data_IF_384290134377
#
_entry.id   IF_384290134377
#
_cell.length_a   1.000
_cell.length_b   1.000
_cell.length_c   1.000
_cell.angle_alpha   90.00
_cell.angle_beta   90.00
_cell.angle_gamma   90.00
#
_symmetry.space_group_name_H-M   'P 1'
#
loop_
_entity.id
_entity.type
_entity.pdbx_description
1 polymer ?
#
# COMPACT_ATOMS: atom_id res chain seq x y z
N UNK A 1 13.73 -44.54 -64.03
CA UNK A 1 14.07 -43.16 -63.38
C UNK A 1 13.32 -42.08 -63.66
N UNK A 2 12.60 -41.56 -62.18
CA UNK A 2 12.63 -40.29 -62.56
C UNK A 2 12.08 -40.42 -60.71
N UNK A 3 12.64 -39.98 -60.27
CA UNK A 3 12.42 -39.88 -58.95
C UNK A 3 11.65 -38.23 -58.52
N UNK A 4 10.29 -38.71 -57.87
CA UNK A 4 9.02 -37.55 -57.75
C UNK A 4 9.87 -36.65 -56.59
N UNK A 5 10.61 -35.88 -55.91
CA UNK A 5 10.62 -34.81 -55.06
C UNK A 5 9.45 -34.17 -54.20
N UNK A 6 8.48 -34.74 -52.79
CA UNK A 6 7.50 -33.96 -52.65
C UNK A 6 7.82 -33.18 -51.63
N UNK A 7 8.18 -31.90 -51.54
CA UNK A 7 8.20 -30.94 -50.14
C UNK A 7 7.38 -31.31 -48.98
N UNK A 8 7.62 -31.76 -47.81
CA UNK A 8 7.04 -31.77 -46.98
C UNK A 8 6.97 -31.09 -46.37
N UNK A 9 6.37 -29.82 -46.35
CA UNK A 9 5.94 -28.98 -45.36
C UNK A 9 5.44 -29.23 -44.37
N UNK A 10 6.31 -29.35 -42.98
CA UNK A 10 6.21 -29.34 -41.80
C UNK A 10 5.42 -28.15 -41.33
N UNK A 11 4.55 -27.84 -41.05
CA UNK A 11 3.74 -27.20 -40.63
C UNK A 11 4.09 -26.33 -38.73
N UNK A 12 4.90 -26.14 -38.55
CA UNK A 12 5.17 -26.05 -37.24
C UNK A 12 3.71 -24.99 -36.52
N UNK A 13 2.61 -25.74 -36.00
CA UNK A 13 1.88 -24.64 -35.17
C UNK A 13 2.59 -24.29 -33.85
N UNK A 14 2.77 -23.13 -33.89
CA UNK A 14 3.10 -22.51 -32.87
C UNK A 14 1.84 -21.75 -32.12
N UNK A 15 2.06 -22.49 -31.39
CA UNK A 15 1.14 -22.71 -29.95
C UNK A 15 1.24 -21.37 -29.38
N UNK A 16 0.80 -20.35 -29.32
CA UNK A 16 1.72 -18.90 -28.47
C UNK A 16 0.51 -18.90 -27.34
N UNK A 17 0.83 -19.32 -26.32
CA UNK A 17 -0.13 -18.97 -25.01
C UNK A 17 -0.26 -17.97 -24.88
N UNK A 18 -0.83 -16.85 -25.16
CA UNK A 18 -0.61 -15.54 -25.07
C UNK A 18 -1.60 -15.47 -23.44
N UNK A 19 -1.92 -15.00 -22.66
CA UNK A 19 -2.39 -14.85 -21.43
C UNK A 19 -3.89 -13.94 -21.75
N UNK A 20 -3.45 -12.51 -22.43
CA UNK A 20 -4.70 -12.18 -23.04
C UNK A 20 -5.51 -12.68 -24.46
N UNK A 21 -6.42 -13.46 -24.71
CA UNK A 21 -6.81 -13.36 -25.83
C UNK A 21 -8.12 -12.61 -25.67
N UNK A 22 -8.45 -11.28 -26.47
CA UNK A 22 -10.13 -10.80 -26.56
C UNK A 22 -11.20 -11.92 -26.34
N UNK A 23 -12.33 -11.77 -25.59
CA UNK A 23 -13.43 -12.54 -25.73
C UNK A 23 -13.63 -12.77 -27.26
N UNK A 24 -13.60 -13.99 -27.50
CA UNK A 24 -14.17 -14.71 -28.87
C UNK A 24 -15.37 -14.85 -29.07
N UNK A 25 -16.52 -14.32 -27.73
CA UNK A 25 -17.90 -14.59 -28.51
C UNK A 25 -18.78 -13.54 -28.39
N UNK A 26 -18.30 -12.46 -28.19
CA UNK A 26 -18.98 -11.00 -28.62
C UNK A 26 -18.38 -10.11 -29.31
N UNK A 27 -17.21 -10.50 -29.62
CA UNK A 27 -15.89 -9.15 -30.06
C UNK A 27 -15.76 -8.50 -29.18
N UNK A 28 -16.31 -8.05 -27.94
CA UNK A 28 -16.45 -6.98 -27.39
C UNK A 28 -17.10 -7.00 -25.87
N UNK A 29 -16.49 -6.13 -24.49
CA UNK A 29 -16.85 -6.42 -23.37
C UNK A 29 -17.43 -5.19 -22.83
N UNK A 30 -18.62 -4.91 -22.26
CA UNK A 30 -19.22 -4.19 -22.22
C UNK A 30 -19.22 -4.17 -20.98
N UNK A 31 -18.38 -3.42 -19.79
CA UNK A 31 -18.46 -3.73 -18.46
C UNK A 31 -18.34 -2.06 -18.02
N UNK A 32 -19.87 -2.57 -16.94
CA UNK A 32 -20.09 -1.14 -16.29
C UNK A 32 -19.04 -0.69 -15.35
N UNK A 33 -18.49 0.45 -15.71
CA UNK A 33 -17.47 1.13 -14.80
C UNK A 33 -17.85 2.80 -14.67
N UNK A 34 -16.97 3.40 -13.37
CA UNK A 34 -16.98 4.42 -12.94
C UNK A 34 -15.58 4.92 -12.71
N UNK A 35 -15.06 6.46 -12.62
CA UNK A 35 -13.52 6.63 -12.66
C UNK A 35 -13.82 8.13 -11.83
N UNK A 36 -12.90 8.51 -11.31
CA UNK A 36 -12.40 10.10 -10.95
C UNK A 36 -10.86 10.36 -10.81
N UNK A 37 -10.94 11.37 -12.08
CA UNK A 37 -9.43 11.50 -12.39
C UNK A 37 -9.11 12.78 -10.97
N UNK A 38 -8.34 12.91 -10.54
CA UNK A 38 -7.74 14.14 -9.98
C UNK A 38 -6.57 14.68 -9.47
N UNK A 39 -6.39 15.84 -9.55
CA UNK A 39 -4.84 16.56 -8.76
C UNK A 39 -5.10 17.20 -7.66
N UNK A 40 -3.95 17.01 -6.48
CA UNK A 40 -4.11 17.99 -5.04
C UNK A 40 -2.50 19.52 -5.68
N UNK A 41 -3.09 20.49 -5.68
CA UNK A 41 -2.34 21.86 -6.22
C UNK A 41 -1.10 21.98 -5.03
N UNK A 42 -1.74 21.72 -4.01
CA UNK A 42 -0.95 22.02 -2.60
C UNK A 42 0.13 20.65 -2.01
N UNK A 43 -0.25 19.52 -2.75
CA UNK A 43 0.53 18.29 -2.39
C UNK A 43 1.35 17.94 -3.41
N UNK A 44 0.99 18.28 -4.37
CA UNK A 44 1.37 18.22 -5.97
C UNK A 44 1.41 16.80 -6.45
N UNK A 45 0.65 16.23 -5.94
CA UNK A 45 -0.08 14.78 -6.00
C UNK A 45 -1.51 14.45 -7.49
N UNK A 46 -0.84 13.45 -8.25
CA UNK A 46 -2.14 13.17 -9.09
C UNK A 46 -2.25 11.46 -8.64
N UNK A 47 -3.71 11.61 -8.60
CA UNK A 47 -4.59 10.22 -7.86
C UNK A 47 -6.04 9.67 -9.28
N UNK A 48 -6.12 8.89 -9.60
CA UNK A 48 -6.99 7.85 -9.94
C UNK A 48 -7.92 6.78 -9.53
N UNK A 49 -9.41 6.82 -9.14
CA UNK A 49 -9.91 6.36 -8.22
C UNK A 49 -10.96 5.52 -9.50
N UNK A 50 -11.30 3.98 -8.77
CA UNK A 50 -12.32 3.34 -10.13
C UNK A 50 -12.73 2.26 -9.79
N UNK A 51 -13.94 2.01 -9.93
CA UNK A 51 -14.51 0.33 -10.08
C UNK A 51 -15.52 0.00 -10.61
N UNK A 52 -15.76 -1.09 -11.33
CA UNK A 52 -16.03 -1.80 -12.43
C UNK A 52 -16.61 -2.86 -12.07
N UNK A 53 -17.75 -3.67 -12.66
CA UNK A 53 -18.28 -5.30 -12.37
C UNK A 53 -17.44 -6.47 -12.93
N UNK A 54 -16.23 -5.77 -13.50
CA UNK A 54 -15.64 -6.98 -13.81
C UNK A 54 -14.44 -6.91 -12.84
N UNK A 55 -12.96 -7.70 -12.93
CA UNK A 55 -11.78 -8.24 -12.09
C UNK A 55 -11.01 -7.34 -12.39
N UNK A 56 -9.75 -6.70 -11.41
CA UNK A 56 -8.57 -6.22 -11.60
C UNK A 56 -8.91 -5.07 -12.27
N UNK A 57 -9.47 -4.31 -12.24
CA UNK A 57 -9.90 -2.88 -12.75
C UNK A 57 -8.66 -1.86 -12.89
N UNK A 58 -7.88 -1.87 -11.41
CA UNK A 58 -6.73 -1.15 -11.24
C UNK A 58 -5.51 -1.31 -12.74
N UNK A 59 -5.42 -2.19 -13.34
CA UNK A 59 -4.99 -2.60 -13.91
C UNK A 59 -4.78 -2.11 -15.38
N UNK A 60 -5.78 -1.88 -15.82
CA UNK A 60 -6.22 -1.76 -17.12
C UNK A 60 -6.42 0.09 -17.47
N UNK A 61 -6.83 0.56 -16.06
CA UNK A 61 -7.75 2.00 -16.07
C UNK A 61 -7.06 2.84 -15.33
N UNK A 62 -5.71 2.74 -14.88
CA UNK A 62 -5.39 3.65 -14.24
C UNK A 62 -4.04 4.07 -15.00
N UNK A 63 -3.82 5.51 -15.27
CA UNK A 63 -2.43 6.08 -15.32
C UNK A 63 -1.78 7.31 -15.25
N UNK A 64 -0.66 6.76 -14.76
CA UNK A 64 -0.50 8.45 -13.51
C UNK A 64 1.21 8.62 -14.31
N UNK A 65 1.84 9.45 -14.77
CA UNK A 65 2.90 9.71 -15.01
C UNK A 65 3.52 10.98 -14.00
N UNK A 66 3.86 10.91 -12.73
CA UNK A 66 4.17 11.71 -11.70
C UNK A 66 5.04 13.36 -12.54
N UNK A 67 4.38 14.47 -11.91
CA UNK A 67 5.18 15.78 -12.81
C UNK A 67 4.20 16.27 -14.08
N UNK A 68 3.87 15.30 -14.56
CA UNK A 68 2.78 15.26 -16.28
C UNK A 68 1.45 15.43 -15.78
N UNK A 69 1.06 14.42 -15.27
CA UNK A 69 -0.56 14.63 -15.52
C UNK A 69 -0.91 12.06 -14.84
N UNK A 70 -2.52 12.69 -15.01
CA UNK A 70 -2.91 11.20 -15.08
C UNK A 70 -4.19 11.34 -16.07
N UNK A 71 -4.36 10.06 -16.84
CA UNK A 71 -5.64 9.45 -17.30
C UNK A 71 -6.39 8.15 -16.80
N UNK A 72 -7.70 7.91 -17.06
CA UNK A 72 -8.42 6.68 -17.11
C UNK A 72 -9.04 6.72 -18.39
N UNK A 73 -8.78 5.52 -18.32
CA UNK A 73 -9.27 4.85 -19.77
C UNK A 73 -10.14 3.75 -19.71
N UNK A 74 -11.73 3.83 -19.73
CA UNK A 74 -12.38 2.84 -19.14
C UNK A 74 -13.38 2.48 -20.03
N UNK A 75 -14.69 1.54 -20.05
CA UNK A 75 -15.41 1.27 -21.13
C UNK A 75 -14.30 -0.11 -22.03
N UNK A 76 -14.23 -0.24 -23.54
CA UNK A 76 -13.46 -0.36 -24.69
C UNK A 76 -12.47 0.19 -23.82
N UNK A 77 -10.99 -0.76 -23.35
CA UNK A 77 -10.01 0.01 -22.68
C UNK A 77 -8.95 0.24 -23.97
N UNK A 78 -8.48 1.33 -24.30
CA UNK A 78 -7.32 1.57 -25.36
C UNK A 78 -5.81 2.43 -24.31
N UNK A 79 -5.11 1.78 -23.96
CA UNK A 79 -3.74 2.24 -23.26
C UNK A 79 -3.40 3.09 -24.14
N UNK A 80 -3.24 3.13 -25.64
CA UNK A 80 -2.39 4.47 -26.53
C UNK A 80 -2.93 5.79 -25.78
N UNK A 81 -4.25 6.05 -25.27
CA UNK A 81 -4.94 7.52 -25.14
C UNK A 81 -4.15 7.57 -23.98
N UNK A 82 -3.09 7.08 -23.00
CA UNK A 82 -2.36 7.89 -21.82
C UNK A 82 -0.82 7.74 -22.41
N UNK A 83 -0.35 6.55 -23.13
CA UNK A 83 0.80 6.24 -23.65
C UNK A 83 1.32 7.22 -24.03
N UNK A 84 0.46 7.77 -25.46
CA UNK A 84 1.29 9.25 -26.56
C UNK A 84 0.51 10.10 -25.73
N UNK A 85 -1.10 10.06 -24.82
CA UNK A 85 -1.01 11.45 -23.96
C UNK A 85 0.14 12.24 -23.14
N UNK A 86 1.00 11.09 -22.68
CA UNK A 86 2.22 11.83 -21.62
C UNK A 86 2.82 12.15 -22.89
N UNK A 87 3.58 11.73 -23.91
CA UNK A 87 4.16 12.01 -25.04
C UNK A 87 3.87 13.82 -25.37
N UNK A 88 2.50 13.80 -25.45
CA UNK A 88 2.20 15.79 -25.55
C UNK A 88 2.11 16.13 -24.83
N UNK A 89 1.50 15.94 -23.80
CA UNK A 89 1.74 16.91 -22.27
C UNK A 89 3.16 17.08 -22.05
N UNK A 90 4.72 16.04 -22.45
CA UNK A 90 6.02 16.19 -22.35
C UNK A 90 6.29 17.65 -23.49
N UNK A 91 5.45 17.28 -24.76
CA UNK A 91 5.35 18.85 -25.67
C UNK A 91 4.97 20.07 -25.41
N UNK A 92 4.27 19.85 -24.56
CA UNK A 92 3.99 21.11 -23.69
C UNK A 92 2.41 21.26 -24.34
N UNK A 93 1.72 20.05 -25.30
CA UNK A 93 0.51 20.08 -25.60
C UNK A 93 -0.65 20.01 -24.03
N UNK A 94 -1.72 20.88 -24.05
CA UNK A 94 -3.02 20.44 -22.83
C UNK A 94 -3.53 18.98 -23.08
N UNK A 95 -4.36 18.55 -21.86
CA UNK A 95 -4.79 17.55 -21.99
C UNK A 95 -5.61 17.25 -22.82
N UNK A 96 -6.34 18.54 -23.20
CA UNK A 96 -7.49 17.84 -24.35
C UNK A 96 -6.50 17.40 -25.66
N UNK A 97 -5.57 18.70 -25.95
CA UNK A 97 -5.02 18.57 -26.98
C UNK A 97 -4.26 16.66 -27.22
N UNK A 98 -3.68 16.48 -25.81
CA UNK A 98 -3.29 15.23 -26.07
C UNK A 98 -4.00 14.01 -25.89
N UNK A 99 -5.27 14.05 -25.69
CA UNK A 99 -6.51 13.16 -25.24
C UNK A 99 -6.80 13.24 -27.41
N UNK A 100 -6.97 14.33 -27.60
CA UNK A 100 -7.62 14.59 -28.95
C UNK A 100 -6.43 13.76 -29.51
N UNK A 101 -5.04 13.97 -29.96
CA UNK A 101 -4.19 12.99 -30.44
C UNK A 101 -4.82 11.87 -30.95
N UNK A 102 -4.60 11.36 -29.69
CA UNK A 102 -5.14 9.37 -29.91
C UNK A 102 -6.28 9.13 -30.71
N UNK A 103 -7.55 10.07 -29.97
CA UNK A 103 -8.93 10.50 -30.83
C UNK A 103 -9.06 10.53 -32.32
N UNK A 104 -8.01 11.18 -33.02
CA UNK A 104 -8.37 11.43 -34.43
C UNK A 104 -7.58 10.16 -35.35
N UNK A 105 -7.05 9.27 -34.55
CA UNK A 105 -6.50 8.18 -35.42
C UNK A 105 -7.30 6.42 -34.65
N UNK A 106 -8.22 6.98 -33.51
CA UNK A 106 -8.77 5.74 -32.58
C UNK A 106 -10.29 5.65 -33.41
N UNK A 107 -10.51 4.78 -34.51
CA UNK A 107 -11.45 4.29 -35.29
C UNK A 107 -12.82 4.13 -34.42
N UNK A 108 -12.21 3.36 -33.31
CA UNK A 108 -13.31 2.75 -32.32
C UNK A 108 -13.28 3.74 -31.00
N UNK A 109 -13.10 4.89 -31.04
CA UNK A 109 -13.25 5.74 -30.31
C UNK A 109 -14.67 5.87 -29.48
N UNK A 110 -15.85 6.13 -30.05
CA UNK A 110 -17.40 5.57 -29.75
C UNK A 110 -17.28 4.73 -29.03
N UNK A 111 -16.52 3.73 -28.42
CA UNK A 111 -16.66 2.80 -27.80
C UNK A 111 -16.22 2.99 -26.28
N UNK A 112 -15.05 4.18 -26.44
CA UNK A 112 -14.75 4.45 -25.23
C UNK A 112 -14.97 5.56 -24.03
N UNK A 113 -14.69 5.43 -23.18
CA UNK A 113 -14.46 6.67 -22.27
C UNK A 113 -12.86 7.18 -21.53
N UNK A 114 -12.43 8.12 -21.90
CA UNK A 114 -11.46 8.67 -21.70
C UNK A 114 -11.25 10.19 -21.12
N UNK A 115 -10.55 10.12 -19.44
CA UNK A 115 -10.68 11.31 -19.20
C UNK A 115 -9.42 11.73 -18.80
N UNK A 116 -8.65 12.78 -18.57
CA UNK A 116 -7.12 13.45 -17.92
C UNK A 116 -6.95 14.31 -17.03
N UNK A 117 -6.41 14.96 -16.17
CA UNK A 117 -6.03 15.82 -15.44
C UNK A 117 -4.21 16.07 -15.95
N UNK A 118 -3.58 17.47 -16.58
CA UNK A 118 -2.40 18.08 -16.43
C UNK A 118 -2.26 18.13 -14.91
N UNK A 119 -0.44 18.20 -14.91
CA UNK A 119 -0.03 18.96 -13.59
C UNK A 119 -0.40 20.33 -12.81
N UNK A 120 -1.24 21.36 -14.14
CA UNK A 120 -1.97 22.61 -13.80
C UNK A 120 -3.25 22.24 -13.46
N UNK A 121 -3.86 20.73 -13.22
CA UNK A 121 -5.21 20.37 -12.61
C UNK A 121 -6.12 20.73 -13.95
N UNK A 122 -5.85 21.19 -15.01
CA UNK A 122 -6.43 21.35 -16.45
C UNK A 122 -7.06 19.94 -16.57
N UNK A 123 -8.37 19.68 -16.83
CA UNK A 123 -9.18 18.58 -17.05
C UNK A 123 -9.82 18.56 -18.20
N UNK A 124 -9.83 17.54 -19.17
CA UNK A 124 -10.54 16.90 -20.13
C UNK A 124 -10.87 15.56 -20.40
N UNK A 125 -12.30 15.27 -20.59
CA UNK A 125 -13.00 13.89 -20.72
C UNK A 125 -13.67 13.75 -22.09
N UNK A 126 -14.23 12.81 -22.80
CA UNK A 126 -15.04 12.31 -23.23
C UNK A 126 -15.52 10.88 -23.33
N UNK A 127 -17.03 10.97 -23.62
CA UNK A 127 -18.00 9.59 -23.91
C UNK A 127 -18.35 9.06 -25.31
N UNK A 128 -17.64 8.19 -25.56
CA UNK A 128 -17.98 7.58 -26.87
C UNK A 128 -19.64 7.77 -27.14
N UNK A 129 -19.84 7.95 -28.23
CA UNK A 129 -21.09 7.98 -28.57
C UNK A 129 -22.17 6.61 -28.50
N UNK A 130 -21.49 5.58 -28.85
CA UNK A 130 -22.09 4.17 -28.43
C UNK A 130 -22.97 4.27 -27.18
N UNK A 131 -22.29 4.87 -26.52
CA UNK A 131 -23.04 4.92 -24.59
C UNK A 131 -24.52 5.12 -24.93
N UNK A 132 -25.13 6.14 -25.56
CA UNK A 132 -25.98 6.27 -26.08
C UNK A 132 -27.52 5.02 -25.80
N UNK A 133 -26.77 4.16 -26.15
CA UNK A 133 -27.85 3.14 -26.52
C UNK A 133 -27.61 2.40 -26.06
N UNK A 134 -26.81 2.17 -24.60
CA UNK A 134 -26.74 1.46 -23.57
C UNK A 134 -27.49 1.47 -22.46
N UNK A 135 -27.51 0.79 -21.85
CA UNK A 135 -28.55 0.89 -20.05
C UNK A 135 -27.98 1.72 -19.69
N UNK A 136 -28.72 2.69 -18.20
CA UNK A 136 -28.51 3.82 -17.15
C UNK A 136 -27.71 4.50 -18.13
N UNK A 137 -27.41 5.83 -17.16
CA UNK A 137 -26.55 6.65 -17.25
C UNK A 137 -24.50 6.83 -18.04
N UNK A 138 -24.90 7.16 -19.07
CA UNK A 138 -23.13 7.35 -19.53
C UNK A 138 -23.02 8.74 -19.68
N UNK A 139 -22.06 9.18 -19.24
CA UNK A 139 -21.42 10.83 -19.56
C UNK A 139 -19.77 11.07 -18.13
N UNK A 140 -19.41 12.15 -18.34
CA UNK A 140 -18.44 12.74 -17.98
C UNK A 140 -19.07 14.24 -16.83
N UNK A 141 -18.17 14.61 -15.95
CA UNK A 141 -18.65 15.93 -14.60
C UNK A 141 -17.46 16.05 -14.91
N UNK A 142 -17.47 17.13 -14.80
CA UNK A 142 -15.98 17.93 -14.38
C UNK A 142 -16.33 18.99 -13.34
N UNK A 143 -15.39 18.93 -11.91
CA UNK A 143 -14.95 19.41 -10.72
C UNK A 143 -14.03 20.36 -10.60
N UNK A 144 -13.64 20.93 -9.67
CA UNK A 144 -12.52 21.69 -9.06
C UNK A 144 -11.07 20.73 -9.49
N UNK A 145 -10.51 20.66 -10.23
CA UNK A 145 -8.93 19.70 -10.06
C UNK A 145 -9.55 18.52 -10.24
N UNK A 146 -10.73 18.04 -10.87
CA UNK A 146 -11.13 16.67 -10.88
C UNK A 146 -12.17 16.58 -11.84
N UNK A 147 -12.28 14.99 -12.61
CA UNK A 147 -13.00 14.58 -13.81
C UNK A 147 -13.25 13.63 -12.80
N UNK A 148 -15.03 13.10 -13.33
CA UNK A 148 -15.21 11.80 -12.95
C UNK A 148 -16.29 11.28 -14.50
N UNK A 149 -16.36 10.31 -14.28
CA UNK A 149 -16.75 9.31 -15.86
C UNK A 149 -17.30 8.35 -15.45
N UNK A 150 -17.82 7.77 -16.55
CA UNK A 150 -18.32 6.23 -16.48
C UNK A 150 -19.63 5.80 -17.48
N UNK A 151 -19.96 4.84 -17.25
CA UNK A 151 -20.92 4.37 -17.99
C UNK A 151 -21.97 3.47 -17.02
N UNK A 152 -23.12 3.16 -17.83
CA UNK A 152 -24.45 2.03 -16.99
C UNK A 152 -24.38 2.61 -15.39
N UNK A 153 -24.56 3.36 -15.36
CA UNK A 153 -24.68 3.77 -13.83
C UNK A 153 -25.86 4.80 -13.12
N UNK A 154 -26.58 4.55 -12.44
CA UNK A 154 -27.39 5.59 -11.44
C UNK A 154 -27.31 6.96 -12.12
N UNK A 155 -28.33 7.59 -11.99
CA UNK A 155 -28.08 8.90 -12.92
C UNK A 155 -27.08 9.97 -11.88
N UNK A 156 -27.31 10.04 -11.04
CA UNK A 156 -26.79 11.38 -9.82
C UNK A 156 -25.50 10.52 -9.04
N UNK A 157 -24.92 9.39 -10.04
CA UNK A 157 -23.40 8.67 -9.27
C UNK A 157 -22.37 10.07 -9.74
N UNK A 158 -22.34 10.64 -10.99
CA UNK A 158 -21.24 11.37 -11.64
C UNK A 158 -21.29 12.74 -10.37
N UNK A 159 -22.68 13.29 -10.23
CA UNK A 159 -22.65 14.20 -9.20
C UNK A 159 -22.71 13.95 -7.55
N UNK A 160 -23.00 12.90 -7.49
CA UNK A 160 -21.85 12.39 -6.12
C UNK A 160 -20.89 12.32 -6.02
N UNK A 161 -20.32 12.06 -6.97
CA UNK A 161 -18.43 11.65 -7.02
C UNK A 161 -17.77 12.97 -6.94
N UNK A 162 -18.16 14.05 -7.57
CA UNK A 162 -17.78 14.91 -7.78
C UNK A 162 -17.83 16.12 -6.41
N UNK A 163 -19.11 15.97 -5.76
CA UNK A 163 -19.75 16.97 -5.02
C UNK A 163 -18.93 16.22 -3.54
N UNK A 164 -18.69 15.13 -3.44
CA UNK A 164 -18.00 14.67 -2.68
C UNK A 164 -16.62 14.69 -2.39
N UNK A 165 -16.00 14.66 -3.18
CA UNK A 165 -14.64 15.02 -3.69
C UNK A 165 -14.19 16.18 -2.99
N UNK A 166 -14.72 17.39 -3.27
CA UNK A 166 -14.54 18.85 -3.34
C UNK A 166 -15.00 19.01 -2.09
N UNK A 167 -16.12 18.21 -1.23
CA UNK A 167 -16.61 18.93 -0.02
C UNK A 167 -15.43 17.87 1.40
N UNK A 168 -14.99 16.81 0.61
CA UNK A 168 -14.09 16.02 1.59
C UNK A 168 -12.73 16.66 1.93
N UNK A 169 -12.67 17.05 3.29
CA UNK A 169 -11.14 17.44 3.43
C UNK A 169 -10.42 15.86 4.09
N UNK A 170 -9.25 16.66 3.65
CA UNK A 170 -7.91 15.16 4.06
C UNK A 170 -6.72 15.18 2.67
N UNK A 171 -5.96 13.89 2.85
CA UNK A 171 -5.21 13.74 1.48
C UNK A 171 -6.37 13.53 0.36
N UNK A 172 -5.23 13.62 -0.83
CA UNK A 172 -5.95 12.78 -2.12
C UNK A 172 -6.61 11.66 -1.88
N UNK A 173 -5.53 10.63 -1.35
CA UNK A 173 -6.22 9.35 -1.20
C UNK A 173 -7.44 9.47 -0.40
N UNK A 174 -7.85 10.24 0.55
CA UNK A 174 -9.13 9.95 1.65
C UNK A 174 -10.36 10.53 0.30
N UNK A 175 -10.16 11.95 -0.55
CA UNK A 175 -10.94 12.37 -1.27
C UNK A 175 -11.65 11.69 -2.56
N UNK A 176 -10.44 10.72 -2.61
CA UNK A 176 -10.61 10.14 -4.08
C UNK A 176 -11.62 8.43 -3.47
N UNK A 177 -11.13 8.44 -2.36
CA UNK A 177 -11.91 7.12 -1.76
C UNK A 177 -13.65 7.60 -1.46
N UNK A 178 -13.56 8.62 -0.80
CA UNK A 178 -15.23 9.25 -0.71
C UNK A 178 -15.41 9.50 -1.48
N UNK A 179 -15.25 9.88 -3.15
CA UNK A 179 -15.95 10.10 -4.04
C UNK A 179 -15.97 8.74 -4.73
N UNK A 180 -15.53 7.71 -4.45
CA UNK A 180 -15.77 6.78 -4.98
C UNK A 180 -16.98 5.58 -4.21
N UNK A 181 -16.83 5.71 -3.13
CA UNK A 181 -18.14 5.32 -1.92
C UNK A 181 -19.41 6.31 -2.40
N UNK A 182 -19.23 7.75 -2.55
CA UNK A 182 -19.99 8.22 -2.56
C UNK A 182 -20.76 8.29 -4.28
N UNK A 183 -20.75 7.96 -5.43
CA UNK A 183 -20.99 7.27 -6.18
C UNK A 183 -21.37 5.76 -6.19
N UNK A 184 -20.73 4.80 -5.57
CA UNK A 184 -21.65 3.82 -5.07
C UNK A 184 -23.05 3.64 -4.60
N UNK A 185 -22.97 4.70 -3.30
CA UNK A 185 -24.35 4.95 -2.56
C UNK A 185 -25.22 6.09 -3.31
N UNK A 186 -24.60 6.18 -4.50
CA UNK A 186 -26.14 7.18 -5.65
C UNK A 186 -26.48 6.44 -6.25
N UNK A 187 -26.47 5.29 -6.72
CA UNK A 187 -26.62 4.37 -7.54
C UNK A 187 -25.65 3.15 -8.29
N UNK A 188 -24.35 3.70 -7.86
CA UNK A 188 -23.21 2.96 -8.62
C UNK A 188 -23.36 2.66 -9.84
N UNK A 189 -22.92 1.06 -10.31
CA UNK A 189 -22.85 0.70 -11.22
C UNK A 189 -24.31 -0.39 -11.18
N UNK A 190 -24.98 -0.06 -12.77
CA UNK A 190 -26.53 -1.18 -12.65
C UNK A 190 -26.28 -2.46 -12.44
N UNK A 191 -25.50 -2.92 -12.79
CA UNK A 191 -25.19 -4.21 -13.07
C UNK A 191 -23.82 -4.94 -11.76
N UNK A 192 -24.05 -4.24 -11.04
CA UNK A 192 -23.31 -4.58 -9.33
C UNK A 192 -21.57 -4.24 -9.50
N UNK A 193 -21.64 -4.72 -8.57
CA UNK A 193 -19.70 -4.42 -8.26
C UNK A 193 -19.10 -5.50 -8.06
N UNK A 194 -17.57 -5.30 -8.52
CA UNK A 194 -16.56 -6.77 -8.56
C UNK A 194 -15.12 -6.13 -8.15
N UNK A 195 -14.75 -5.64 -8.83
CA UNK A 195 -13.18 -4.44 -8.32
C UNK A 195 -13.43 -3.23 -8.35
N UNK A 196 -12.10 -2.89 -7.24
CA UNK A 196 -12.09 -1.41 -7.01
C UNK A 196 -10.57 -0.78 -7.18
N UNK A 197 -10.47 0.21 -7.57
CA UNK A 197 -8.97 0.83 -7.25
C UNK A 197 -8.48 2.05 -6.88
N UNK A 198 -7.50 2.08 -6.20
CA UNK A 198 -7.33 3.78 -5.94
C UNK A 198 -5.41 3.56 -6.12
N UNK A 199 -4.86 4.78 -6.60
CA UNK A 199 -3.97 5.40 -6.94
C UNK A 199 -3.24 6.53 -7.00
N UNK A 200 -2.52 7.13 -6.24
CA UNK A 200 -1.71 8.06 -6.08
C UNK A 200 -0.16 8.24 -6.02
N UNK A 201 -0.12 9.35 -7.10
CA UNK A 201 1.32 9.42 -6.86
C UNK A 201 1.81 10.91 -7.12
N UNK A 202 2.76 11.40 -5.86
CA UNK A 202 3.77 12.64 -5.88
C UNK A 202 4.24 13.30 -7.28
N UNK A 203 4.58 14.39 -6.78
CA UNK A 203 5.56 14.68 -7.99
C UNK A 203 7.10 14.28 -8.10
N UNK A 204 7.40 13.67 -7.11
CA UNK A 204 9.04 13.43 -6.85
C UNK A 204 8.99 12.35 -7.28
N UNK A 205 7.79 11.20 -7.68
CA UNK A 205 7.51 9.57 -7.40
C UNK A 205 8.01 8.74 -6.13
N UNK A 206 8.21 9.48 -4.95
CA UNK A 206 8.97 8.54 -4.03
C UNK A 206 8.23 7.92 -3.53
N UNK A 207 8.32 7.02 -3.05
CA UNK A 207 7.85 5.16 -2.83
C UNK A 207 6.84 5.70 -1.89
N UNK A 208 7.31 6.54 -0.81
CA UNK A 208 6.19 6.72 1.33
C UNK A 208 5.29 7.66 0.40
N UNK A 209 5.41 8.85 -1.02
CA UNK A 209 3.82 9.82 -1.14
C UNK A 209 3.38 8.49 -2.18
N UNK A 210 3.65 7.32 -2.61
CA UNK A 210 2.53 6.65 -3.52
C UNK A 210 1.56 5.84 -3.07
N UNK A 211 0.58 5.34 -3.38
CA UNK A 211 -0.55 4.76 -2.58
C UNK A 211 -0.94 4.04 -4.25
N UNK A 212 -0.71 2.49 -4.23
CA UNK A 212 -1.44 1.70 -4.93
C UNK A 212 -2.40 0.85 -4.34
N UNK A 213 -3.63 0.72 -4.39
CA UNK A 213 -4.34 -0.06 -3.56
C UNK A 213 -5.42 -0.05 -4.46
N UNK A 214 -5.87 -1.93 -4.60
CA UNK A 214 -6.49 -2.84 -5.29
C UNK A 214 -7.44 -3.89 -4.68
N UNK A 215 -8.37 -3.89 -5.10
CA UNK A 215 -9.54 -4.78 -4.76
C UNK A 215 -9.56 -5.25 -5.77
N UNK A 216 -8.77 -6.46 -6.47
CA UNK A 216 -9.38 -6.78 -7.50
C UNK A 216 -9.94 -7.82 -8.09
N UNK A 217 -11.15 -8.71 -7.06
CA UNK A 217 -12.20 -9.33 -6.57
C UNK A 217 -12.81 -8.97 -5.34
N UNK A 218 -14.24 -9.12 -5.31
CA UNK A 218 -14.99 -8.84 -4.01
C UNK A 218 -16.32 -8.65 -4.21
N UNK A 219 -17.19 -8.86 -3.03
CA UNK A 219 -18.70 -8.56 -3.16
C UNK A 219 -18.73 -7.25 -2.71
N UNK A 220 -17.70 -6.75 -2.08
CA UNK A 220 -18.01 -5.24 -1.40
C UNK A 220 -16.47 -4.37 -1.56
N UNK A 221 -15.97 -4.50 -2.67
CA UNK A 221 -14.56 -3.73 -3.08
C UNK A 221 -14.80 -2.42 -2.34
N UNK A 222 -15.72 -2.08 -2.00
CA UNK A 222 -15.40 -0.59 -1.58
C UNK A 222 -14.95 -0.32 -0.32
N UNK A 223 -15.71 -1.43 0.88
CA UNK A 223 -15.29 -1.47 2.10
C UNK A 223 -14.07 -2.05 2.28
N UNK A 224 -13.80 -3.28 1.20
CA UNK A 224 -12.22 -3.60 1.40
C UNK A 224 -11.16 -2.22 1.11
N UNK A 225 -11.48 -1.33 0.08
CA UNK A 225 -10.93 -0.73 -0.38
C UNK A 225 -10.26 0.19 0.78
N UNK A 226 -11.86 0.76 1.38
CA UNK A 226 -11.33 1.36 2.78
C UNK A 226 -10.60 0.62 3.78
N UNK A 227 -10.70 -0.42 3.94
CA UNK A 227 -9.40 -0.94 4.95
C UNK A 227 -7.89 -1.02 4.53
N UNK A 228 -8.38 -1.24 3.08
CA UNK A 228 -6.85 -1.14 2.61
C UNK A 228 -6.25 0.64 2.87
N UNK A 229 -7.30 1.44 2.71
CA UNK A 229 -6.89 3.22 2.76
C UNK A 229 -6.56 3.82 4.34
N UNK A 230 -7.14 2.40 5.20
CA UNK A 230 -7.02 2.35 6.82
C UNK A 230 -6.12 2.02 6.86
N UNK A 231 -5.19 1.23 6.57
CA UNK A 231 -4.08 -0.23 6.56
C UNK A 231 -2.99 1.16 6.98
N UNK A 232 -3.25 1.83 5.23
CA UNK A 232 -1.88 2.62 4.97
C UNK A 232 -1.63 3.94 5.79
N UNK A 233 -2.63 4.64 6.06
CA UNK A 233 -2.63 5.78 6.76
C UNK A 233 -2.55 5.09 8.68
N UNK A 234 -2.92 4.20 8.97
CA UNK A 234 -2.89 3.65 10.42
C UNK A 234 -1.60 3.39 11.26
N UNK A 235 -1.14 2.76 10.14
CA UNK A 235 0.46 2.61 9.88
C UNK A 235 1.11 3.79 10.21
N UNK A 236 0.96 4.45 9.37
CA UNK A 236 1.58 5.90 9.63
C UNK A 236 1.20 7.14 11.01
N UNK A 237 0.16 6.83 11.37
CA UNK A 237 -0.59 7.05 12.20
C UNK A 237 0.31 6.58 13.91
N UNK A 238 0.63 5.23 13.62
CA UNK A 238 1.25 4.59 14.96
C UNK A 238 2.61 4.81 14.56
N UNK A 239 3.24 5.05 13.72
CA UNK A 239 4.46 5.41 13.88
C UNK A 239 4.82 7.26 14.11
N UNK A 240 3.71 7.48 13.21
CA UNK A 240 3.71 9.10 14.50
C UNK A 240 3.48 8.69 16.12
N UNK A 241 2.34 8.10 16.56
CA UNK A 241 2.43 7.80 17.41
C UNK A 241 3.53 7.23 18.65
N UNK A 242 4.62 6.33 18.58
CA UNK A 242 5.51 5.80 18.80
C UNK A 242 7.04 6.87 18.75
N UNK A 243 6.96 7.81 17.37
CA UNK A 243 7.84 9.03 17.29
C UNK A 243 7.36 10.35 18.66
N UNK A 244 5.83 10.42 18.31
CA UNK A 244 5.53 11.33 19.73
C UNK A 244 6.11 10.88 21.54
N UNK A 245 5.59 9.76 21.58
CA UNK A 245 6.16 8.74 22.81
C UNK A 245 7.80 8.97 22.79
N UNK A 246 8.27 8.52 21.85
CA UNK A 246 10.27 8.88 22.19
C UNK A 246 10.36 10.33 22.59
N UNK A 247 9.88 11.37 21.88
CA UNK A 247 10.15 13.05 22.20
C UNK A 247 9.39 13.04 23.24
N UNK A 248 8.67 11.91 24.03
CA UNK A 248 8.08 12.95 25.40
C UNK A 248 6.81 13.79 24.89
N UNK A 249 6.58 13.43 23.80
CA UNK A 249 5.22 14.07 23.59
C UNK A 249 3.77 12.74 24.11
N UNK A 250 3.65 12.55 25.35
CA UNK A 250 2.98 11.32 25.36
C UNK A 250 0.99 11.55 25.33
N UNK A 251 0.56 12.92 25.45
CA UNK A 251 -0.56 13.33 24.72
C UNK A 251 -0.97 13.20 23.39
N UNK A 252 0.11 13.53 22.63
CA UNK A 252 -0.23 13.23 21.46
C UNK A 252 -0.03 11.66 20.46
N UNK A 253 1.22 11.25 21.26
CA UNK A 253 1.46 9.73 21.31
C UNK A 253 0.05 8.71 21.34
N UNK A 254 -0.73 9.28 22.27
CA UNK A 254 -1.90 8.34 23.09
C UNK A 254 -3.12 8.71 21.85
N UNK A 255 -3.16 10.05 21.52
CA UNK A 255 -4.11 10.57 20.55
C UNK A 255 -3.83 9.57 19.01
N UNK A 256 -2.91 9.69 18.86
CA UNK A 256 -2.75 9.23 17.81
C UNK A 256 -2.75 7.54 17.52
N UNK A 257 -2.18 7.09 18.55
CA UNK A 257 -2.27 5.64 18.95
C UNK A 257 -3.98 5.25 18.85
N UNK A 258 -4.46 5.96 19.47
CA UNK A 258 -5.96 5.69 19.57
C UNK A 258 -6.66 5.59 18.05
N UNK A 259 -6.32 6.25 17.23
CA UNK A 259 -6.61 7.10 15.85
C UNK A 259 -6.33 4.96 15.14
N UNK A 260 -4.79 5.11 15.34
CA UNK A 260 -4.52 4.55 14.79
C UNK A 260 -4.54 2.40 14.71
N UNK A 261 -4.92 2.20 15.97
CA UNK A 261 -5.94 1.48 16.36
C UNK A 261 -7.23 0.70 15.81
N UNK A 262 -7.57 1.63 15.59
CA UNK A 262 -8.79 1.78 14.76
C UNK A 262 -8.96 1.62 13.07
N UNK A 263 -8.07 2.16 13.08
CA UNK A 263 -7.68 2.02 11.55
C UNK A 263 -6.87 0.49 11.17
N UNK A 264 -5.95 0.09 12.02
CA UNK A 264 -5.23 -1.19 11.65
C UNK A 264 -6.04 -2.26 12.07
N UNK A 265 -7.28 -2.45 12.78
CA UNK A 265 -8.23 -3.12 13.36
C UNK A 265 -8.42 -4.28 12.18
N UNK A 266 -7.64 -5.93 12.21
CA UNK A 266 -8.11 -7.13 11.16
C UNK A 266 -6.18 -6.93 10.77
N UNK A 267 -5.42 -6.28 10.80
CA UNK A 267 -4.17 -6.28 9.92
C UNK A 267 -3.55 -6.92 11.54
N UNK A 268 -3.17 -8.39 11.61
CA UNK A 268 -2.54 -9.24 12.25
C UNK A 268 -1.02 -8.96 12.60
N UNK A 269 -0.17 -8.45 10.99
CA UNK A 269 1.36 -8.01 10.98
C UNK A 269 1.42 -6.89 11.95
N UNK A 270 1.08 -6.21 12.47
CA UNK A 270 0.93 -4.90 12.91
C UNK A 270 0.72 -4.94 14.26
N UNK A 271 0.42 -5.54 14.88
CA UNK A 271 -0.05 -5.99 16.44
C UNK A 271 1.14 -5.79 16.97
N UNK A 272 2.16 -6.55 17.00
CA UNK A 272 3.65 -6.44 17.54
C UNK A 272 4.11 -5.00 17.89
N UNK A 273 3.62 -4.00 16.94
CA UNK A 273 3.88 -2.66 16.71
C UNK A 273 3.23 -1.77 17.73
N UNK A 274 1.58 -2.01 17.59
CA UNK A 274 0.45 -1.69 18.51
C UNK A 274 1.11 -1.80 19.98
N UNK A 275 1.24 -3.18 20.22
CA UNK A 275 1.25 -3.88 21.89
C UNK A 275 3.08 -2.91 22.14
N UNK A 276 4.03 -2.93 21.48
CA UNK A 276 4.97 -1.42 21.45
C UNK A 276 4.78 -0.61 21.99
N UNK A 277 3.94 0.24 21.30
CA UNK A 277 3.73 1.81 21.50
C UNK A 277 2.98 1.79 22.95
N UNK A 278 2.08 0.64 23.57
CA UNK A 278 1.32 0.49 24.20
C UNK A 278 2.71 0.48 25.94
N UNK A 279 4.02 -0.32 25.51
CA UNK A 279 4.76 -0.27 26.34
C UNK A 279 5.39 0.50 26.37
N UNK A 280 5.69 1.35 25.47
CA UNK A 280 6.66 2.73 25.78
C UNK A 280 5.95 3.98 26.82
N UNK A 281 4.26 3.60 26.43
CA UNK A 281 3.25 4.30 27.53
C UNK A 281 3.22 4.10 28.75
N UNK A 282 3.95 3.09 29.13
CA UNK A 282 3.98 1.98 30.42
C UNK A 282 2.75 1.32 30.43
N UNK A 283 2.08 1.23 29.71
CA UNK A 283 0.45 0.65 29.73
C UNK A 283 0.65 -0.80 29.68
N UNK A 284 1.48 -1.98 30.36
CA UNK A 284 1.53 -2.94 30.00
C UNK A 284 0.17 -3.55 30.11
N UNK A 285 -0.70 -3.99 30.55
CA UNK A 285 -1.84 -4.11 30.78
C UNK A 285 -2.79 -4.26 29.38
N UNK A 286 -3.05 -2.97 28.62
CA UNK A 286 -3.18 -2.98 26.76
C UNK A 286 -2.39 -3.50 26.72
N UNK A 287 -1.21 -3.38 26.50
CA UNK A 287 -0.26 -4.33 25.39
C UNK A 287 -0.61 -6.15 25.29
N UNK A 288 -0.65 -6.44 26.58
CA UNK A 288 -1.23 -7.48 26.75
C UNK A 288 -2.53 -7.92 26.13
N UNK A 289 -3.24 -7.08 26.36
CA UNK A 289 -4.44 -7.26 26.08
C UNK A 289 -5.06 -7.30 24.36
N UNK A 290 -3.81 -6.59 23.69
CA UNK A 290 -3.69 -6.67 22.17
C UNK A 290 -2.92 -8.12 21.40
N UNK A 291 -1.73 -8.45 22.41
CA UNK A 291 -1.10 -9.50 22.45
C UNK A 291 -2.06 -10.48 22.39
N UNK A 292 -2.67 -10.93 23.29
CA UNK A 292 -4.32 -11.63 23.05
C UNK A 292 -4.95 -11.80 22.29
N UNK A 293 -5.48 -10.87 21.76
CA UNK A 293 -6.00 -10.18 20.76
C UNK A 293 -5.63 -10.92 19.70
N UNK A 294 -4.34 -10.95 19.67
CA UNK A 294 -3.95 -11.27 18.17
C UNK A 294 -3.66 -12.77 18.36
N UNK A 295 -3.51 -13.05 19.46
CA UNK A 295 -3.29 -14.50 19.58
C UNK A 295 -4.79 -15.29 19.06
N UNK A 296 -5.76 -14.69 19.60
CA UNK A 296 -6.88 -15.24 19.59
C UNK A 296 -7.62 -15.31 18.13
N UNK A 297 -7.40 -14.29 17.03
CA UNK A 297 -7.58 -14.52 15.61
C UNK A 297 -6.47 -14.84 15.00
N UNK A 298 -4.99 -15.45 15.48
CA UNK A 298 -3.79 -16.15 14.96
C UNK A 298 -3.59 -16.88 15.87
N UNK A 299 -3.75 -18.55 16.24
CA UNK A 299 -2.61 -18.77 16.90
C UNK A 299 -1.18 -19.15 16.40
N UNK A 300 -1.08 -19.10 14.99
CA UNK A 300 0.52 -19.14 14.75
C UNK A 300 0.98 -17.87 15.01
N UNK A 301 0.22 -16.41 15.56
CA UNK A 301 1.35 -15.46 16.06
C UNK A 301 1.72 -15.70 17.58
N UNK A 302 2.15 -16.43 17.62
CA UNK A 302 2.52 -16.76 18.77
C UNK A 302 4.16 -16.75 18.88
N UNK A 303 4.30 -17.09 17.25
CA UNK A 303 5.85 -16.74 17.20
C UNK A 303 6.72 -15.31 16.95
N UNK A 304 5.64 -14.38 18.05
CA UNK A 304 5.89 -13.18 18.55
C UNK A 304 6.35 -12.33 19.80
N UNK A 305 5.58 -13.83 20.51
CA UNK A 305 5.67 -13.80 21.85
C UNK A 305 6.86 -13.53 22.06
N UNK A 306 8.10 -14.22 22.17
CA UNK A 306 9.98 -14.12 22.68
C UNK A 306 9.87 -12.58 22.41
N UNK A 307 9.67 -11.63 21.71
CA UNK A 307 10.08 -10.15 21.97
C UNK A 307 9.27 -9.74 22.82
N UNK A 308 8.11 -10.04 23.39
CA UNK A 308 7.39 -9.53 24.47
C UNK A 308 8.20 -10.64 26.27
N UNK A 309 9.22 -11.35 26.03
CA UNK A 309 9.96 -11.64 27.11
C UNK A 309 9.42 -10.93 28.55
N UNK A 310 9.76 -9.38 28.58
CA UNK A 310 9.13 -8.42 29.23
C UNK A 310 8.34 -8.61 30.32
N UNK A 311 7.48 -9.25 29.78
CA UNK A 311 6.28 -9.66 30.27
C UNK A 311 5.87 -11.37 30.78
N UNK A 312 6.70 -12.03 31.04
CA UNK A 312 6.77 -12.96 31.17
C UNK A 312 6.70 -13.32 32.84
N UNK A 313 5.98 -12.54 33.86
CA UNK A 313 5.70 -12.45 34.92
C UNK A 313 4.47 -12.21 34.95
N UNK A 314 3.92 -11.46 33.91
CA UNK A 314 2.43 -10.89 33.97
C UNK A 314 1.43 -12.14 33.99
N UNK A 315 0.08 -12.52 35.18
CA UNK A 315 -0.47 -13.41 35.24
C UNK A 315 -1.00 -14.38 33.68
N UNK A 316 -1.55 -13.00 32.96
CA UNK A 316 -2.06 -13.71 31.72
C UNK A 316 -1.10 -13.70 30.94
N UNK A 317 -0.08 -13.63 30.55
CA UNK A 317 1.47 -13.86 30.09
C UNK A 317 2.13 -15.19 30.36
N UNK A 318 2.00 -15.11 31.72
CA UNK A 318 2.80 -16.35 32.06
C UNK A 318 3.36 -18.07 31.46
N UNK A 319 2.01 -18.25 31.24
CA UNK A 319 1.65 -19.64 30.69
C UNK A 319 1.86 -19.59 28.83
N UNK A 320 2.36 -18.23 28.41
CA UNK A 320 2.52 -18.37 26.89
C UNK A 320 3.67 -18.39 26.63
N UNK A 321 4.58 -17.68 27.57
CA UNK A 321 6.19 -17.17 27.23
C UNK A 321 6.96 -18.52 27.54
N UNK A 322 7.37 -19.33 26.95
CA UNK A 322 8.19 -20.27 27.75
C UNK A 322 9.24 -20.29 27.25
N UNK A 323 10.45 -19.86 28.40
CA UNK A 323 11.62 -19.82 27.64
C UNK A 323 12.62 -20.61 27.45
N UNK A 324 11.94 -21.69 28.43
CA UNK A 324 12.91 -23.51 28.11
C UNK A 324 13.26 -23.87 26.57
N UNK A 325 12.17 -23.45 25.58
CA UNK A 325 12.17 -23.53 24.09
C UNK A 325 12.87 -22.15 23.38
N UNK A 326 13.18 -21.30 24.14
CA UNK A 326 13.85 -20.41 23.11
C UNK A 326 14.73 -20.83 22.56
N UNK A 327 14.81 -20.11 21.01
CA UNK A 327 16.32 -20.08 20.00
C UNK A 327 16.98 -18.65 20.19
N UNK A 328 18.01 -18.98 19.46
CA UNK A 328 18.86 -17.87 19.64
C UNK A 328 17.95 -16.52 19.00
N UNK A 329 17.03 -16.62 18.21
CA UNK A 329 16.03 -16.04 17.21
C UNK A 329 15.48 -15.58 18.40
N UNK A 330 14.98 -15.94 19.02
CA UNK A 330 13.95 -15.69 20.16
C UNK A 330 14.60 -14.67 21.22
N UNK A 331 15.24 -15.36 21.54
CA UNK A 331 16.46 -14.03 22.85
C UNK A 331 16.96 -12.66 21.78
N UNK A 332 17.21 -12.82 20.56
CA UNK A 332 17.49 -11.69 19.96
C UNK A 332 16.18 -10.73 19.76
N UNK A 333 15.06 -11.39 19.83
CA UNK A 333 13.66 -10.51 19.20
C UNK A 333 13.49 -10.27 20.97
N UNK A 334 13.35 -10.52 22.09
CA UNK A 334 13.22 -10.22 23.04
C UNK A 334 14.54 -8.96 23.70
N UNK A 335 15.65 -9.13 23.19
CA UNK A 335 16.12 -7.94 23.35
C UNK A 335 16.43 -6.77 22.56
N UNK A 336 16.00 -7.31 21.21
CA UNK A 336 16.07 -6.26 19.86
C UNK A 336 14.30 -5.14 20.85
N UNK A 337 13.46 -5.85 21.11
CA UNK A 337 12.02 -4.81 21.59
C UNK A 337 12.44 -4.38 23.03
N UNK A 338 13.33 -4.82 23.94
CA UNK A 338 13.82 -4.10 25.17
C UNK A 338 14.46 -2.98 25.37
N UNK A 339 15.55 -2.84 23.99
CA UNK A 339 16.36 -1.89 23.42
C UNK A 339 15.61 -1.20 22.90
N UNK A 340 14.34 -1.40 22.45
CA UNK A 340 13.65 -0.09 21.75
C UNK A 340 12.60 0.42 22.83
N UNK A 341 12.61 0.04 24.23
CA UNK A 341 11.94 0.52 25.36
C UNK A 341 13.28 1.54 26.16
N UNK A 342 14.39 1.61 25.55
CA UNK A 342 15.45 2.30 26.11
C UNK A 342 15.23 1.71 27.81
N UNK A 343 15.61 0.76 28.31
CA UNK A 343 15.69 0.16 29.29
C UNK A 343 16.89 -0.77 29.67
N UNK A 344 18.07 0.28 29.36
CA UNK A 344 19.39 -0.09 28.79
C UNK A 344 19.82 -0.73 30.33
N UNK A 345 20.32 -0.64 31.08
CA UNK A 345 20.60 -1.72 32.77
C UNK A 345 19.91 -3.41 32.00
N UNK A 346 18.80 -3.36 32.07
CA UNK A 346 17.54 -4.47 31.60
C UNK A 346 18.08 -5.07 30.13
N UNK A 347 18.55 -4.50 29.09
CA UNK A 347 18.82 -4.76 28.07
C UNK A 347 19.75 -5.38 28.45
N UNK A 348 21.16 -5.01 29.05
CA UNK A 348 22.08 -5.86 28.60
C UNK A 348 22.31 -6.70 30.12
N UNK A 349 21.28 -6.96 30.71
CA UNK A 349 20.77 -8.75 31.25
C UNK A 349 20.35 -9.35 30.78
N UNK A 350 19.57 -8.65 30.05
CA UNK A 350 18.76 -9.86 29.05
C UNK A 350 19.80 -10.04 27.75
N UNK A 351 20.86 -9.34 27.02
CA UNK A 351 21.46 -10.07 26.37
C UNK A 351 22.74 -10.60 27.12
N UNK A 352 23.43 -10.84 28.54
CA UNK A 352 23.96 -11.78 28.74
C UNK A 352 23.42 -13.13 29.57
N UNK A 353 21.91 -12.84 29.86
CA UNK A 353 20.66 -14.00 29.83
C UNK A 353 20.98 -14.88 28.63
N UNK A 354 20.84 -14.41 27.26
CA UNK A 354 20.68 -15.06 26.03
C UNK A 354 22.21 -15.59 25.78
N UNK A 355 23.10 -14.69 26.05
CA UNK A 355 24.28 -15.32 25.84
C UNK A 355 25.19 -16.74 26.57
N UNK A 356 24.38 -16.66 27.82
CA UNK A 356 24.49 -17.88 28.36
C UNK A 356 23.77 -19.32 27.68
N UNK A 357 22.87 -19.28 26.72
CA UNK A 357 22.46 -20.66 25.98
C UNK A 357 23.52 -20.50 24.69
N UNK A 358 23.23 -19.57 24.28
CA UNK A 358 24.32 -19.08 23.12
C UNK A 358 25.24 -18.01 23.23
N UNK A 359 26.36 -18.71 23.41
CA UNK A 359 28.02 -17.94 24.09
C UNK A 359 28.48 -17.47 22.50
N UNK A 360 27.98 -17.87 21.11
CA UNK A 360 28.78 -17.85 20.01
C UNK A 360 27.52 -16.86 19.02
N UNK A 361 26.52 -16.52 19.61
CA UNK A 361 25.44 -15.42 18.81
C UNK A 361 26.10 -14.32 18.68
N UNK A 362 27.20 -14.31 17.54
CA UNK A 362 27.72 -12.87 16.84
C UNK A 362 26.23 -11.69 17.02
N UNK A 363 25.43 -11.94 16.95
CA UNK A 363 24.12 -10.96 16.87
C UNK A 363 23.61 -10.43 18.39
N UNK A 364 23.60 -11.24 19.51
CA UNK A 364 23.46 -11.48 20.44
C UNK A 364 24.76 -10.01 21.10
N UNK A 365 25.83 -10.40 20.42
CA UNK A 365 26.98 -9.80 20.81
C UNK A 365 26.67 -8.51 20.63
N UNK A 366 26.42 -7.92 19.51
CA UNK A 366 26.26 -6.91 18.66
C UNK A 366 25.11 -5.93 19.56
N UNK A 367 24.31 -6.70 20.04
CA UNK A 367 23.40 -6.26 20.37
C UNK A 367 23.55 -5.56 22.29
N UNK A 368 24.25 -6.54 22.84
CA UNK A 368 24.93 -5.79 24.08
C UNK A 368 26.22 -4.86 23.98
N UNK A 369 26.92 -5.07 22.90
CA UNK A 369 27.41 -3.69 22.54
C UNK A 369 26.95 -2.65 22.06
N UNK A 370 25.94 -2.68 21.19
CA UNK A 370 24.91 -1.52 21.23
C UNK A 370 24.01 -1.15 22.66
N UNK A 371 24.05 -1.77 23.74
CA UNK A 371 23.29 -1.64 24.65
C UNK A 371 24.63 -0.80 25.55
N UNK A 372 25.59 -1.57 25.87
CA UNK A 372 26.77 -1.16 26.37
C UNK A 372 27.26 0.37 25.94
N UNK A 373 27.22 0.88 24.79
CA UNK A 373 27.70 2.20 24.17
C UNK A 373 26.23 3.08 24.96
N UNK A 374 24.88 3.19 24.52
CA UNK A 374 23.84 3.36 25.05
C UNK A 374 24.21 3.93 26.42
N UNK A 375 24.74 2.86 27.29
CA UNK A 375 25.04 2.98 29.05
C UNK A 375 26.29 3.74 29.07
N UNK A 376 26.98 4.70 27.84
CA UNK A 376 27.94 5.13 28.36
C UNK A 376 29.90 4.19 28.09
N UNK A 377 29.49 3.31 28.04
CA UNK A 377 30.48 2.27 28.28
C UNK A 377 31.30 1.60 27.25
N UNK A 378 32.23 2.73 26.51
CA UNK A 378 32.40 2.70 25.62
C UNK A 378 33.84 1.64 25.33
N UNK A 379 34.10 1.49 25.99
CA UNK A 379 35.30 0.56 25.60
C UNK A 379 34.64 -1.31 25.73
N UNK A 380 33.97 -1.70 26.89
CA UNK A 380 33.16 -2.60 27.25
C UNK A 380 32.40 -2.71 25.44
N UNK A 381 31.77 -2.22 25.05
CA UNK A 381 31.19 -2.05 23.71
C UNK A 381 31.67 -2.21 22.37
N UNK A 382 32.79 -1.73 22.49
CA UNK A 382 33.94 -1.78 21.40
C UNK A 382 34.55 -3.47 21.47
N UNK A 383 34.78 -3.87 22.51
CA UNK A 383 35.18 -5.42 22.37
C UNK A 383 34.24 -6.38 22.24
N UNK A 384 32.56 -5.47 22.49
CA UNK A 384 31.84 -6.79 22.38
C UNK A 384 31.18 -7.11 20.62
N UNK A 385 31.59 -5.65 20.34
CA UNK A 385 31.31 -5.67 18.66
C UNK A 385 32.31 -6.19 18.02
N UNK A 386 33.45 -6.20 18.11
CA UNK A 386 34.60 -7.11 17.77
C UNK A 386 34.38 -7.98 17.86
N UNK A 387 34.00 -8.89 18.88
CA UNK A 387 34.09 -10.63 19.02
C UNK A 387 32.56 -10.60 18.30
N UNK A 388 31.43 -9.89 17.90
CA UNK A 388 30.71 -9.90 17.12
C UNK A 388 30.80 -10.22 15.82
N UNK A 389 32.03 -9.44 15.19
CA UNK A 389 32.70 -9.45 13.68
C UNK A 389 33.22 -10.73 13.93
N UNK A 390 33.87 -10.61 14.83
CA UNK A 390 35.01 -12.08 14.49
C UNK A 390 34.33 -13.77 14.53
N UNK A 391 32.88 -13.73 15.50
CA UNK A 391 32.19 -14.65 15.16
C UNK A 391 31.58 -14.93 13.69
N UNK A 392 30.96 -13.72 13.15
CA UNK A 392 30.51 -13.79 12.02
C UNK A 392 30.50 -12.23 11.14
N UNK A 393 32.05 -12.75 10.46
CA UNK A 393 32.11 -11.75 9.33
C UNK A 393 31.02 -10.59 8.35
N UNK A 394 30.02 -12.00 8.66
CA UNK A 394 28.86 -11.25 7.34
C UNK A 394 28.17 -10.61 8.40
N UNK A 395 27.70 -10.33 9.33
CA UNK A 395 27.60 -9.27 10.73
C UNK A 395 27.34 -8.15 10.17
N UNK A 396 26.95 -7.16 9.38
CA UNK A 396 26.82 -6.46 8.75
C UNK A 396 26.63 -5.20 9.78
N UNK A 397 25.65 -4.99 10.70
CA UNK A 397 25.27 -4.11 11.79
C UNK A 397 26.41 -4.02 12.60
N UNK A 398 27.00 -5.35 13.07
CA UNK A 398 28.14 -4.97 14.10
C UNK A 398 29.38 -4.45 13.08
N UNK A 399 29.75 -4.83 11.81
CA UNK A 399 31.02 -4.04 10.97
C UNK A 399 30.53 -2.65 10.64
N UNK A 400 29.24 -2.16 10.66
CA UNK A 400 29.34 -1.10 10.28
C UNK A 400 29.52 -0.22 11.45
N UNK A 401 29.00 -1.07 12.70
CA UNK A 401 28.80 -0.39 13.93
C UNK A 401 30.59 0.41 14.41
N UNK A 402 31.23 -0.61 14.30
CA UNK A 402 33.04 -0.84 14.58
C UNK A 402 33.68 -0.03 13.52
N UNK A 403 32.97 0.66 11.97
CA UNK A 403 33.83 1.44 11.31
C UNK A 403 33.18 2.59 11.67
N UNK A 404 32.12 2.89 12.15
CA UNK A 404 31.45 4.44 12.10
C UNK A 404 31.42 4.76 13.46
N UNK A 405 31.35 3.96 14.63
CA UNK A 405 31.09 4.35 15.74
C UNK A 405 32.76 4.42 16.49
N UNK A 406 33.18 3.70 16.52
CA UNK A 406 34.77 3.52 16.90
C UNK A 406 35.69 3.50 16.31
N UNK A 407 35.97 4.25 15.41
CA UNK A 407 36.53 4.83 14.58
C UNK A 407 37.66 5.82 14.87
#
# INVERSE_FOLDING_TARGET
>A
MRILFIPLFLFFSLHTTAQNLPSLVSGKNINTTFSIVAFDSVAKEWGVAVATNNIYVGNSTIYIQPGLGAFSVIAETEPKYAIEGFEQLKQGKTIQQAIEYTMQEDAERYLRQVSGIDRNGFTFAFTGAAWKYQPGFAGTLKGKNCVAMGNQLGDKVLQAIVSAFEQTNGTLGQRLLAALTAGQRAGGQIQGKQSAALMVKGANNEWYNNIDLRVDNSTDPFEELTRLLNFHYGRIMLNQAINAINMGNVALGKSRLAEAERMVKGWNGIQSKVALAYLLLKEPSKAVDVIRAALAANPKWKENLPAFYLLKDEPRMKSLIDEKHFTEKDWISAVSLMGQLNRGPETISLCNRGLQDFPRSSYLHYLLGKSLLAAGKRDEARKEVEHAVDLDASNEEAVIMLQGVFK
#
